data_IF_075278661678
#
_entry.id   IF_075278661678
#
_cell.length_a   1.000
_cell.length_b   1.000
_cell.length_c   1.000
_cell.angle_alpha   90.00
_cell.angle_beta   90.00
_cell.angle_gamma   90.00
#
_symmetry.space_group_name_H-M   'P 1'
#
loop_
_entity.id
_entity.type
_entity.pdbx_description
1 polymer ?
#
# COMPACT_ATOMS: atom_id res chain seq x y z
N UNK A 1 30.91 8.27 9.97
CA UNK A 1 29.62 7.56 10.10
C UNK A 1 29.51 7.31 8.83
N UNK A 2 29.47 8.25 7.52
CA UNK A 2 28.68 7.55 6.24
C UNK A 2 29.95 6.54 5.68
N UNK A 3 30.96 6.41 5.99
CA UNK A 3 32.11 5.33 5.65
C UNK A 3 31.91 4.01 5.80
N UNK A 4 30.57 3.85 6.97
CA UNK A 4 30.37 2.45 7.48
C UNK A 4 28.72 1.80 6.92
N UNK A 5 28.58 2.72 6.10
CA UNK A 5 27.48 2.33 4.86
C UNK A 5 27.69 1.90 3.61
N UNK A 6 29.08 1.84 3.68
CA UNK A 6 29.95 1.04 2.09
C UNK A 6 29.63 -0.14 2.57
N UNK A 7 28.90 -0.69 1.11
CA UNK A 7 28.90 -2.29 0.96
C UNK A 7 30.31 -2.93 0.61
N UNK A 8 30.89 -3.78 1.52
CA UNK A 8 32.11 -4.41 1.55
C UNK A 8 32.06 -5.37 -0.25
N UNK A 9 33.08 -4.77 -1.12
CA UNK A 9 32.93 -5.36 -2.55
C UNK A 9 33.17 -7.21 -2.20
N UNK A 10 33.95 -7.60 -1.48
CA UNK A 10 33.99 -8.83 -1.61
C UNK A 10 32.57 -10.03 -1.38
N UNK A 11 31.94 -9.07 -0.22
CA UNK A 11 30.64 -9.51 0.33
C UNK A 11 29.86 -9.91 -0.97
N UNK A 12 29.89 -8.69 -1.57
CA UNK A 12 28.93 -8.10 -3.41
C UNK A 12 29.75 -9.29 -3.98
N UNK A 13 30.76 -9.54 -4.52
CA UNK A 13 31.41 -10.47 -5.33
C UNK A 13 30.77 -11.69 -4.72
N UNK A 14 30.87 -12.44 -3.26
CA UNK A 14 30.25 -13.33 -3.04
C UNK A 14 28.93 -14.05 -3.31
N UNK A 15 27.89 -12.71 -2.66
CA UNK A 15 26.34 -12.60 -3.09
C UNK A 15 26.54 -13.04 -4.55
N UNK A 16 27.19 -12.63 -5.66
CA UNK A 16 27.22 -12.41 -7.33
C UNK A 16 27.26 -13.54 -7.58
N UNK A 17 28.46 -14.46 -7.27
CA UNK A 17 29.02 -15.77 -7.22
C UNK A 17 27.97 -17.04 -7.01
N UNK A 18 27.58 -16.88 -5.80
CA UNK A 18 26.45 -17.30 -5.65
C UNK A 18 24.94 -17.40 -6.03
N UNK A 19 24.54 -16.29 -6.72
CA UNK A 19 23.31 -16.12 -7.57
C UNK A 19 23.55 -16.23 -9.49
N UNK A 20 25.01 -16.64 -9.33
CA UNK A 20 25.26 -16.17 -11.03
C UNK A 20 25.69 -17.81 -11.15
N UNK A 21 26.16 -18.81 -10.38
CA UNK A 21 26.23 -19.94 -10.54
C UNK A 21 25.59 -21.12 -10.90
N UNK A 22 26.71 -21.86 -12.13
CA UNK A 22 26.23 -22.47 -13.07
C UNK A 22 24.89 -23.66 -12.51
N UNK A 23 24.99 -23.89 -11.53
CA UNK A 23 23.93 -24.95 -10.89
C UNK A 23 23.94 -24.26 -9.42
N UNK A 24 22.54 -23.31 -9.47
CA UNK A 24 22.03 -23.48 -8.35
C UNK A 24 20.37 -23.46 -8.26
N UNK A 25 20.71 -24.83 -7.83
CA UNK A 25 19.30 -25.45 -6.87
C UNK A 25 18.19 -24.73 -6.93
N UNK A 26 18.31 -23.97 -5.81
CA UNK A 26 17.69 -22.38 -5.32
C UNK A 26 17.12 -21.42 -6.52
N UNK A 27 18.04 -21.11 -7.05
CA UNK A 27 17.98 -19.92 -7.75
C UNK A 27 17.38 -20.94 -9.07
N UNK A 28 17.81 -21.75 -9.69
CA UNK A 28 17.27 -22.79 -10.95
C UNK A 28 15.72 -22.68 -10.87
N UNK A 29 15.50 -22.87 -9.61
CA UNK A 29 13.64 -23.77 -9.23
C UNK A 29 13.14 -22.42 -9.46
N UNK A 30 13.45 -21.19 -8.55
CA UNK A 30 12.77 -19.79 -8.72
C UNK A 30 12.52 -19.35 -10.08
N UNK A 31 13.45 -19.25 -10.94
CA UNK A 31 14.15 -18.97 -12.23
C UNK A 31 12.63 -19.95 -13.18
N UNK A 32 12.54 -20.85 -12.54
CA UNK A 32 11.60 -21.94 -13.48
C UNK A 32 10.19 -21.15 -13.10
N UNK A 33 10.02 -21.12 -11.69
CA UNK A 33 8.70 -20.60 -11.18
C UNK A 33 8.25 -19.16 -11.92
N UNK A 34 9.15 -18.34 -12.06
CA UNK A 34 8.69 -17.15 -12.71
C UNK A 34 8.77 -16.94 -13.99
N UNK A 35 9.54 -17.85 -14.95
CA UNK A 35 9.36 -18.39 -15.88
C UNK A 35 7.97 -19.02 -16.95
N UNK A 36 7.53 -20.28 -15.60
CA UNK A 36 6.47 -20.61 -15.87
C UNK A 36 5.18 -19.65 -15.99
N UNK A 37 5.00 -18.01 -15.50
CA UNK A 37 4.18 -16.96 -15.47
C UNK A 37 4.89 -16.26 -16.79
N UNK A 38 5.27 -16.89 -17.82
CA UNK A 38 5.89 -15.48 -18.28
C UNK A 38 6.80 -14.23 -18.25
N UNK A 39 8.25 -14.79 -17.26
CA UNK A 39 8.98 -13.69 -17.02
C UNK A 39 8.31 -12.35 -15.70
N UNK A 40 9.48 -11.61 -15.42
CA UNK A 40 9.04 -10.44 -14.38
C UNK A 40 8.19 -9.38 -15.00
N UNK A 41 8.72 -9.43 -16.12
CA UNK A 41 7.91 -7.86 -17.23
C UNK A 41 5.98 -8.36 -17.13
N UNK A 42 6.32 -9.92 -17.85
CA UNK A 42 4.62 -9.92 -17.99
C UNK A 42 3.92 -10.38 -16.45
N UNK A 43 4.58 -10.93 -15.28
CA UNK A 43 3.70 -10.56 -14.05
C UNK A 43 3.43 -9.48 -13.60
N UNK A 44 4.70 -8.53 -13.76
CA UNK A 44 4.18 -7.29 -13.24
C UNK A 44 3.15 -5.98 -14.35
N UNK A 45 2.95 -6.51 -15.43
CA UNK A 45 2.11 -6.24 -16.42
C UNK A 45 0.85 -6.55 -15.70
N UNK A 46 0.49 -7.80 -15.61
CA UNK A 46 -0.45 -8.57 -15.06
C UNK A 46 -1.19 -7.72 -13.87
N UNK A 47 -0.16 -7.70 -12.69
CA UNK A 47 -0.05 -7.75 -11.71
C UNK A 47 -1.13 -6.18 -12.20
N UNK A 48 -0.12 -4.90 -12.26
CA UNK A 48 -0.76 -3.55 -12.92
C UNK A 48 -2.02 -3.40 -13.24
N UNK A 49 -2.25 -4.55 -14.29
CA UNK A 49 -3.58 -4.56 -14.77
C UNK A 49 -4.89 -5.04 -14.12
N UNK A 50 -4.41 -6.03 -13.19
CA UNK A 50 -5.46 -6.87 -12.85
C UNK A 50 -5.76 -5.98 -11.31
N UNK A 51 -4.91 -5.19 -11.05
CA UNK A 51 -4.78 -4.34 -9.78
C UNK A 51 -5.57 -2.83 -9.74
N UNK A 52 -6.13 -2.61 -10.94
CA UNK A 52 -6.95 -1.59 -11.70
C UNK A 52 -8.25 -1.75 -10.58
N UNK A 53 -8.63 -0.63 -9.80
CA UNK A 53 -9.81 -0.67 -9.29
C UNK A 53 -11.44 -1.39 -9.71
N UNK A 54 -11.95 -1.08 -11.00
CA UNK A 54 -13.04 -1.69 -11.46
C UNK A 54 -12.50 -3.27 -11.77
N UNK A 55 -11.37 -3.57 -11.99
CA UNK A 55 -11.40 -5.04 -12.06
C UNK A 55 -11.33 -6.06 -10.55
N UNK A 56 -10.87 -4.67 -9.75
CA UNK A 56 -11.05 -5.62 -8.32
C UNK A 56 -12.84 -5.56 -7.74
N UNK A 57 -13.18 -4.54 -8.23
CA UNK A 57 -14.66 -4.27 -7.79
C UNK A 57 -15.27 -5.25 -8.21
N UNK A 58 -14.94 -5.95 -10.02
CA UNK A 58 -15.97 -7.02 -10.53
C UNK A 58 -15.65 -8.02 -9.43
N UNK A 59 -14.14 -8.39 -9.20
CA UNK A 59 -13.88 -9.85 -8.49
C UNK A 59 -14.71 -9.78 -7.03
N UNK A 60 -14.86 -8.90 -6.57
CA UNK A 60 -14.79 -8.92 -5.44
C UNK A 60 -16.55 -9.08 -5.43
N UNK A 61 -17.57 -8.34 -6.21
CA UNK A 61 -18.81 -8.56 -6.61
C UNK A 61 -19.02 -10.10 -6.96
N UNK A 62 -18.13 -11.07 -7.58
CA UNK A 62 -18.23 -12.43 -7.44
C UNK A 62 -18.36 -13.18 -6.02
N UNK A 63 -16.87 -12.76 -5.64
CA UNK A 63 -16.76 -13.40 -4.47
C UNK A 63 -17.38 -13.32 -3.09
N UNK A 64 -17.37 -12.03 -2.91
CA UNK A 64 -17.73 -11.58 -1.54
C UNK A 64 -19.05 -9.95 -2.08
N UNK A 65 -19.86 -10.30 -2.26
CA UNK A 65 -20.98 -9.04 -3.15
C UNK A 65 -21.51 -8.04 -1.72
N UNK A 66 -21.22 -8.75 -0.68
CA UNK A 66 -21.92 -7.63 0.53
C UNK A 66 -20.94 -6.84 1.03
N UNK A 67 -19.83 -6.69 0.57
CA UNK A 67 -18.58 -5.35 0.84
C UNK A 67 -18.52 -4.40 -0.49
N UNK A 68 -19.87 -4.98 -1.77
CA UNK A 68 -19.17 -4.06 -2.62
C UNK A 68 -20.42 -2.95 -2.54
N UNK A 69 -21.55 -2.94 -1.64
CA UNK A 69 -22.34 -1.43 -1.48
C UNK A 69 -21.25 -0.72 -0.48
N UNK A 70 -20.88 -1.12 0.41
CA UNK A 70 -19.88 -0.38 1.58
C UNK A 70 -18.58 0.24 0.68
N UNK A 71 -17.81 -0.27 -0.49
CA UNK A 71 -17.07 0.52 -1.27
C UNK A 71 -17.68 1.29 -1.94
N UNK A 72 -18.84 0.96 -2.62
CA UNK A 72 -19.08 2.24 -3.55
C UNK A 72 -20.01 3.33 -2.61
N UNK A 73 -20.30 3.11 -1.59
CA UNK A 73 -20.47 4.15 -0.26
C UNK A 73 -19.29 5.21 -0.21
N UNK A 74 -18.14 4.13 0.03
CA UNK A 74 -17.07 5.00 0.54
C UNK A 74 -16.29 5.52 -0.95
N UNK A 75 -16.64 5.30 -2.15
CA UNK A 75 -16.61 6.13 -3.17
C UNK A 75 -16.87 7.03 -3.21
N UNK A 76 -18.69 7.17 -3.17
CA UNK A 76 -19.31 8.52 -3.37
C UNK A 76 -19.08 9.12 -2.25
N UNK A 77 -18.34 8.80 -0.98
CA UNK A 77 -18.11 10.05 0.18
C UNK A 77 -16.42 10.40 -0.23
N UNK A 78 -15.52 9.96 -0.86
CA UNK A 78 -14.17 10.44 -1.20
C UNK A 78 -15.22 11.09 -2.58
N UNK A 79 -15.88 11.04 -3.55
CA UNK A 79 -15.52 12.22 -4.78
C UNK A 79 -16.24 13.31 -4.36
N UNK A 80 -17.63 13.05 -3.07
CA UNK A 80 -18.28 14.04 -2.74
C UNK A 80 -17.73 15.05 -1.81
N UNK A 81 -15.98 14.74 -1.67
CA UNK A 81 -15.20 15.49 -0.35
C UNK A 81 -15.93 15.25 0.83
N UNK A 82 -15.90 14.48 1.30
CA UNK A 82 -16.79 14.54 3.00
C UNK A 82 -16.06 14.39 3.70
N UNK A 83 -14.11 13.67 3.92
CA UNK A 83 -13.86 13.88 4.13
C UNK A 83 -12.87 15.41 4.88
N UNK A 84 -12.96 15.81 6.26
CA UNK A 84 -12.19 16.67 6.38
C UNK A 84 -10.81 17.02 5.90
N UNK A 85 -10.26 17.86 5.18
CA UNK A 85 -9.16 18.63 4.57
C UNK A 85 -8.07 18.76 5.64
N UNK A 86 -6.99 18.88 5.62
CA UNK A 86 -5.50 18.89 6.23
C UNK A 86 -5.83 20.26 6.88
N UNK A 87 -6.47 21.33 6.19
CA UNK A 87 -6.28 22.73 6.59
C UNK A 87 -7.55 23.06 7.44
N UNK A 88 -8.73 22.12 7.31
CA UNK A 88 -10.04 22.30 7.98
C UNK A 88 -9.74 21.87 9.06
N UNK A 89 -9.16 19.91 9.09
CA UNK A 89 -8.30 19.87 10.45
C UNK A 89 -7.70 21.03 11.29
N UNK A 90 -6.78 21.77 10.65
CA UNK A 90 -6.42 22.60 11.64
C UNK A 90 -6.59 23.20 12.09
N UNK A 91 -7.80 24.08 11.32
CA UNK A 91 -8.73 25.05 12.13
C UNK A 91 -9.53 24.94 13.05
N UNK A 92 -9.78 23.75 12.92
CA UNK A 92 -10.99 23.23 13.76
C UNK A 92 -9.69 22.77 15.36
N UNK A 93 -9.14 22.55 15.18
CA UNK A 93 -8.22 21.92 16.26
C UNK A 93 -7.46 23.54 17.12
N UNK A 94 -8.17 24.64 16.36
CA UNK A 94 -6.70 26.03 16.82
C UNK A 94 -5.66 25.53 16.51
N UNK A 95 -4.99 24.81 15.44
CA UNK A 95 -3.54 24.85 15.77
C UNK A 95 -2.81 25.69 15.31
N UNK A 96 -1.40 25.87 15.65
CA UNK A 96 -0.90 27.17 15.76
C UNK A 96 0.02 26.48 14.46
N UNK A 97 -0.05 27.54 13.39
CA UNK A 97 1.16 27.30 12.27
C UNK A 97 2.01 26.48 12.21
N UNK A 98 2.96 26.42 13.58
CA UNK A 98 4.25 25.85 13.26
C UNK A 98 4.00 24.47 14.82
N UNK A 99 2.61 23.97 14.57
CA UNK A 99 2.28 23.03 15.34
C UNK A 99 2.72 21.35 14.62
N UNK A 100 2.43 21.82 13.33
CA UNK A 100 2.41 20.62 11.96
C UNK A 100 3.96 21.07 11.45
N UNK A 101 4.79 19.81 11.61
CA UNK A 101 6.17 20.15 11.01
C UNK A 101 6.01 19.30 9.56
N UNK A 102 5.70 19.84 8.52
CA UNK A 102 5.80 19.62 7.31
C UNK A 102 7.09 18.36 6.77
N UNK A 103 8.26 18.88 7.43
CA UNK A 103 9.36 17.87 7.19
C UNK A 103 9.34 16.69 7.20
N UNK A 104 8.70 16.52 8.32
CA UNK A 104 8.24 14.90 8.22
C UNK A 104 6.86 14.46 7.51
N UNK A 105 7.60 13.90 6.73
CA UNK A 105 6.31 13.10 5.88
C UNK A 105 5.65 11.60 6.42
N UNK A 106 5.20 12.19 7.39
CA UNK A 106 4.34 10.82 8.59
C UNK A 106 2.79 10.46 7.89
N UNK A 107 2.96 9.20 7.78
CA UNK A 107 1.67 8.81 7.38
C UNK A 107 1.04 7.92 8.34
N UNK A 108 -0.19 8.25 8.28
CA UNK A 108 -1.20 7.75 9.49
C UNK A 108 -1.50 6.46 8.94
N UNK A 109 -0.84 5.31 9.01
CA UNK A 109 -1.13 4.08 8.85
C UNK A 109 -2.08 3.05 9.66
N UNK A 110 -2.84 2.36 9.24
CA UNK A 110 -3.49 0.97 9.92
C UNK A 110 -2.73 -0.54 9.14
N UNK A 111 -1.95 -0.73 10.19
CA UNK A 111 -1.52 -1.95 9.87
C UNK A 111 -2.45 -3.24 10.15
N UNK A 112 -2.53 -4.51 9.74
CA UNK A 112 -2.77 -5.68 9.75
C UNK A 112 -4.54 -5.64 9.92
N UNK A 113 -5.28 -5.44 8.27
CA UNK A 113 -6.73 -4.88 8.12
C UNK A 113 -6.84 -6.38 8.40
N UNK A 114 -6.14 -7.34 7.86
CA UNK A 114 -6.60 -8.96 7.76
C UNK A 114 -7.41 -9.31 8.72
N UNK A 115 -7.29 -8.68 9.90
CA UNK A 115 -8.28 -9.05 11.41
C UNK A 115 -9.09 -8.45 11.65
N UNK A 116 -9.68 -6.79 10.89
CA UNK A 116 -10.58 -6.30 10.84
C UNK A 116 -11.52 -5.75 9.94
N UNK A 117 -13.13 -5.48 10.30
CA UNK A 117 -13.38 -5.40 9.24
C UNK A 117 -14.01 -3.86 9.35
N UNK A 118 -12.92 -2.66 10.14
CA UNK A 118 -13.42 -1.42 10.27
C UNK A 118 -13.19 -0.36 9.19
N UNK A 119 -12.85 -0.52 8.11
CA UNK A 119 -12.83 0.44 7.22
C UNK A 119 -13.50 1.73 7.13
N UNK A 120 -14.70 0.92 6.90
CA UNK A 120 -15.68 1.55 6.63
C UNK A 120 -16.64 2.30 8.34
N UNK A 121 -16.34 1.35 9.24
CA UNK A 121 -16.60 2.28 10.98
C UNK A 121 -15.73 3.28 10.63
N UNK A 122 -14.39 3.00 10.47
CA UNK A 122 -13.25 4.33 10.45
C UNK A 122 -14.02 5.62 9.95
N UNK A 123 -14.36 5.16 8.76
CA UNK A 123 -14.63 5.94 7.45
C UNK A 123 -15.80 7.07 7.72
N UNK A 124 -16.73 6.26 8.41
CA UNK A 124 -18.06 6.89 9.38
C UNK A 124 -17.47 7.88 9.67
N UNK A 125 -16.70 7.23 11.13
CA UNK A 125 -16.44 8.09 12.51
C UNK A 125 -15.65 9.11 12.09
N UNK A 126 -14.60 9.42 10.93
CA UNK A 126 -13.68 10.38 10.71
C UNK A 126 -14.69 11.25 9.98
N UNK A 127 -15.87 10.93 9.34
CA UNK A 127 -16.84 12.40 8.30
C UNK A 127 -17.51 12.96 9.56
N UNK A 128 -18.08 12.06 10.93
CA UNK A 128 -19.25 12.47 11.53
C UNK A 128 -18.54 13.02 12.36
N UNK A 129 -17.45 13.16 12.96
CA UNK A 129 -16.32 13.29 14.00
C UNK A 129 -15.66 14.77 13.30
N UNK A 130 -15.45 14.97 12.07
CA UNK A 130 -14.00 15.51 11.02
C UNK A 130 -13.09 15.23 11.77
N UNK A 131 -12.68 14.12 11.91
CA UNK A 131 -11.09 13.40 12.09
C UNK A 131 -10.10 13.03 11.09
N UNK A 132 -9.18 13.33 10.66
CA UNK A 132 -8.19 13.02 9.15
C UNK A 132 -8.20 10.93 9.64
N UNK A 133 -8.81 10.88 7.73
CA UNK A 133 -8.63 9.48 7.74
C UNK A 133 -7.44 8.91 7.68
N UNK A 134 -6.96 7.86 7.92
CA UNK A 134 -5.80 7.40 7.86
C UNK A 134 -5.30 7.08 6.26
N UNK A 135 -4.10 7.49 6.29
CA UNK A 135 -3.79 7.22 4.71
C UNK A 135 -3.42 5.73 4.09
N UNK A 136 -2.92 5.41 4.78
CA UNK A 136 -2.45 3.58 4.66
C UNK A 136 -3.35 2.80 5.21
N UNK A 137 -3.80 1.70 4.99
CA UNK A 137 -4.28 0.45 5.12
C UNK A 137 -3.65 -0.73 4.72
N UNK A 138 -3.19 -1.25 5.70
CA UNK A 138 -2.20 -2.61 5.02
C UNK A 138 -2.65 -4.24 5.60
#
# INVERSE_FOLDING_TARGET
>A
MKGKLTIDSNMLNEVNKFLTKKSNLVIDEIIKIVEKYGGPKKINDLAQKNGKIGILMEKLQHKKPEYVDQLNWLIEQRDEKKFISMDEYKNKINASKDMIDESYKVTLEISSLHYFPWLISQAKQSIERGELMPGRFI
#
